data_IF_032259398889
#
_entry.id   IF_032259398889
#
_cell.length_a   1.000
_cell.length_b   1.000
_cell.length_c   1.000
_cell.angle_alpha   90.00
_cell.angle_beta   90.00
_cell.angle_gamma   90.00
#
_symmetry.space_group_name_H-M   'P 1'
#
loop_
_entity.id
_entity.type
_entity.pdbx_description
1 polymer ?
#
# COMPACT_ATOMS: atom_id res chain seq x y z
N UNK A 1 5.13 21.36 7.54
CA UNK A 1 4.24 20.14 6.21
C UNK A 1 3.57 19.65 7.14
N UNK A 2 2.36 19.82 6.66
CA UNK A 2 1.47 19.12 7.55
C UNK A 2 1.07 17.82 6.82
N UNK A 3 1.54 17.08 7.20
CA UNK A 3 1.27 15.61 7.17
C UNK A 3 -0.01 15.26 7.39
N UNK A 4 -0.96 15.95 6.63
CA UNK A 4 -2.48 15.78 6.45
C UNK A 4 -2.28 14.52 6.44
N UNK A 5 -2.72 13.67 7.30
CA UNK A 5 -3.14 11.70 7.12
C UNK A 5 -4.21 11.99 5.79
N UNK A 6 -4.20 11.41 4.94
CA UNK A 6 -5.06 11.83 3.67
C UNK A 6 -5.33 10.39 3.62
N UNK A 7 -6.56 10.23 3.52
CA UNK A 7 -7.38 9.41 3.88
C UNK A 7 -7.75 9.24 1.96
N UNK A 8 -7.36 8.38 1.38
CA UNK A 8 -8.01 7.70 0.25
C UNK A 8 -9.05 6.91 -0.07
N UNK A 9 -10.06 6.82 -0.83
CA UNK A 9 -10.93 5.76 -1.28
C UNK A 9 -10.62 4.69 -2.01
N UNK A 10 -10.29 3.64 -1.82
CA UNK A 10 -10.17 2.61 -2.97
C UNK A 10 -11.14 1.61 -3.01
N UNK A 11 -11.40 0.60 -4.16
CA UNK A 11 -12.33 -0.30 -4.36
C UNK A 11 -11.70 -0.95 -4.45
N UNK A 12 -12.38 -2.43 -3.72
CA UNK A 12 -12.54 -3.68 -3.82
C UNK A 12 -13.34 -5.02 -4.35
N UNK A 13 -13.60 -5.38 -3.32
CA UNK A 13 -15.31 -5.80 -3.58
C UNK A 13 -16.37 -5.23 -2.63
N UNK A 14 -15.76 -4.32 -1.55
CA UNK A 14 -16.48 -3.35 -1.21
C UNK A 14 -15.52 -2.01 -0.75
N UNK A 15 -16.11 -0.91 -0.70
CA UNK A 15 -15.40 0.48 -0.85
C UNK A 15 -14.69 0.67 0.30
N UNK A 16 -13.70 0.92 0.76
CA UNK A 16 -13.20 1.37 1.64
C UNK A 16 -12.18 2.78 1.87
N UNK A 17 -11.96 3.15 2.67
CA UNK A 17 -10.69 4.51 3.03
C UNK A 17 -9.61 3.83 3.65
N UNK A 18 -8.64 4.13 2.97
CA UNK A 18 -7.29 3.92 3.74
C UNK A 18 -5.96 4.92 3.49
N UNK A 19 -5.56 5.18 4.68
CA UNK A 19 -3.78 6.30 4.51
C UNK A 19 -3.23 5.31 4.73
N UNK A 20 -1.97 6.24 4.30
CA UNK A 20 -0.42 5.15 4.39
C UNK A 20 0.31 5.89 5.83
N UNK A 21 0.77 4.95 6.82
CA UNK A 21 1.57 5.32 7.57
C UNK A 21 2.91 6.25 7.71
N UNK A 22 2.87 7.15 8.18
CA UNK A 22 4.17 8.07 8.53
C UNK A 22 4.95 7.97 9.96
N UNK A 23 4.05 6.82 10.69
CA UNK A 23 4.97 6.90 12.15
C UNK A 23 4.14 5.51 12.37
N UNK A 24 5.09 4.65 13.07
CA UNK A 24 4.35 3.46 13.74
C UNK A 24 2.81 3.96 14.54
N UNK A 25 2.29 2.46 14.84
CA UNK A 25 1.22 2.62 15.13
C UNK A 25 0.51 1.68 15.52
N UNK A 26 0.13 1.50 16.76
CA UNK A 26 -0.70 0.28 17.66
C UNK A 26 -1.83 0.53 18.30
N UNK A 27 -2.40 -0.18 18.30
CA UNK A 27 -3.87 0.11 18.56
C UNK A 27 -4.49 -1.66 18.61
N UNK A 28 -5.52 -1.34 19.69
CA UNK A 28 -6.42 -3.18 19.55
C UNK A 28 -7.74 -2.89 18.76
N UNK A 29 -8.24 -3.44 18.12
CA UNK A 29 -9.57 -3.56 17.27
C UNK A 29 -10.73 -4.14 18.08
N UNK A 30 -11.86 -3.79 17.45
CA UNK A 30 -13.34 -4.01 18.62
C UNK A 30 -12.82 -5.44 18.40
N UNK A 31 -12.35 -6.53 18.05
CA UNK A 31 -12.33 -7.58 18.36
C UNK A 31 -11.41 -8.31 19.71
N UNK A 32 -10.91 -6.86 20.25
CA UNK A 32 -9.66 -7.40 21.00
C UNK A 32 -8.41 -7.50 20.59
N UNK A 33 -7.72 -7.78 18.93
CA UNK A 33 -6.43 -8.27 18.65
C UNK A 33 -5.68 -6.92 18.98
N UNK A 34 -4.21 -6.99 19.38
CA UNK A 34 -3.45 -5.80 18.98
C UNK A 34 -3.19 -5.79 17.39
N UNK A 35 -3.14 -4.65 16.65
CA UNK A 35 -2.80 -4.29 15.75
C UNK A 35 -1.78 -2.95 15.75
N UNK A 36 -0.66 -3.56 14.93
CA UNK A 36 0.96 -2.92 14.89
C UNK A 36 1.21 -2.66 13.31
N UNK A 37 1.81 -1.52 13.20
CA UNK A 37 2.04 -1.28 11.73
C UNK A 37 3.17 -0.17 12.23
N UNK A 38 4.41 -0.24 10.94
CA UNK A 38 5.37 0.83 10.63
C UNK A 38 4.73 1.74 9.50
N UNK A 39 5.80 3.02 9.74
CA UNK A 39 6.16 3.43 8.49
C UNK A 39 5.97 2.94 7.01
N UNK A 40 4.91 3.34 5.95
CA UNK A 40 5.08 3.04 4.82
C UNK A 40 3.75 1.68 4.78
N UNK A 41 3.34 1.04 5.78
CA UNK A 41 1.87 -0.15 5.86
C UNK A 41 0.63 1.16 5.78
N UNK A 42 -0.34 0.48 5.62
CA UNK A 42 -1.96 1.23 5.24
C UNK A 42 -2.43 1.12 6.53
N UNK A 43 -3.34 2.00 6.86
CA UNK A 43 -4.64 1.93 8.23
C UNK A 43 -5.52 2.10 6.75
N UNK A 44 -6.18 1.14 6.92
CA UNK A 44 -7.49 0.02 6.24
C UNK A 44 -9.01 0.57 7.21
N UNK A 45 -10.12 1.30 6.43
CA UNK A 45 -11.11 1.16 7.44
C UNK A 45 -11.92 1.31 6.38
N UNK A 46 -12.85 0.25 6.91
CA UNK A 46 -13.91 -0.20 6.03
C UNK A 46 -15.83 0.60 6.51
N UNK A 47 -16.42 0.56 6.02
CA UNK A 47 -17.73 1.53 5.96
C UNK A 47 -18.13 1.01 7.05
N UNK A 48 -18.55 -0.20 7.30
CA UNK A 48 -18.77 -0.74 8.97
C UNK A 48 -17.96 -0.37 10.17
N UNK A 49 -16.82 0.38 10.22
CA UNK A 49 -16.04 1.15 11.05
C UNK A 49 -15.03 0.45 11.47
N UNK A 50 -14.90 -0.71 10.69
CA UNK A 50 -13.69 -1.88 11.00
C UNK A 50 -12.23 -1.29 10.82
N UNK A 51 -11.17 -1.31 11.39
CA UNK A 51 -9.82 -0.97 11.11
C UNK A 51 -9.17 -1.97 11.39
N UNK A 52 -8.08 -2.14 10.26
CA UNK A 52 -7.36 -2.56 10.14
C UNK A 52 -5.83 -2.29 9.66
N UNK A 53 -4.66 -3.04 10.28
CA UNK A 53 -3.39 -2.61 9.61
C UNK A 53 -3.01 -3.40 8.74
N UNK A 54 -2.43 -3.23 7.13
CA UNK A 54 -1.98 -4.02 6.56
C UNK A 54 -0.72 -3.67 5.38
N UNK A 55 0.41 -4.54 5.19
CA UNK A 55 1.54 -4.20 4.67
C UNK A 55 1.56 -3.20 3.61
N UNK A 56 2.13 -2.88 3.17
CA UNK A 56 2.62 -1.80 1.84
C UNK A 56 2.41 -2.80 0.58
N UNK A 57 2.92 -3.93 1.06
CA UNK A 57 3.20 -4.95 -0.08
C UNK A 57 1.45 -5.35 -0.88
N UNK A 58 0.89 -6.11 0.63
CA UNK A 58 -0.44 -6.58 0.16
C UNK A 58 -1.27 -5.35 -0.04
N UNK A 59 -1.22 -4.01 0.18
CA UNK A 59 -1.89 -3.12 -0.39
C UNK A 59 -2.60 -3.09 -1.35
N UNK A 60 -0.90 -2.25 -2.10
CA UNK A 60 -0.84 -2.14 -3.26
C UNK A 60 -1.27 -3.28 -4.15
N UNK A 61 -1.35 -4.52 -4.19
CA UNK A 61 -1.66 -5.85 -5.03
C UNK A 61 -3.00 -6.33 -4.67
N UNK A 62 -3.57 -5.68 -3.74
CA UNK A 62 -5.37 -5.82 -3.62
C UNK A 62 -6.01 -4.50 -3.88
N UNK A 63 -5.81 -3.47 -3.67
CA UNK A 63 -6.74 -2.32 -3.21
C UNK A 63 -6.30 -1.41 -4.72
N UNK A 64 -7.39 -1.27 -5.68
CA UNK A 64 -7.81 0.00 -6.59
C UNK A 64 -7.87 1.09 -6.50
N UNK A 65 -7.53 2.59 -6.01
CA UNK A 65 -7.75 3.30 -6.26
C UNK A 65 -8.93 3.82 -6.64
N UNK A 66 -9.99 4.67 -5.96
CA UNK A 66 -10.73 4.93 -6.30
C UNK A 66 -10.73 6.15 -6.78
N UNK A 67 -9.71 7.03 -7.95
CA UNK A 67 -9.81 7.83 -8.12
C UNK A 67 -11.21 9.17 -8.67
N UNK A 68 -11.61 9.96 -7.71
CA UNK A 68 -11.55 11.46 -8.29
C UNK A 68 -10.28 12.29 -8.68
N UNK A 69 -10.27 12.79 -10.06
CA UNK A 69 -8.92 13.25 -9.77
C UNK A 69 -9.02 14.74 -8.69
N UNK A 70 -8.20 14.71 -8.09
CA UNK A 70 -7.09 16.09 -7.42
C UNK A 70 -6.21 15.85 -6.44
N UNK A 71 -5.11 15.99 -6.98
CA UNK A 71 -3.62 16.15 -6.29
C UNK A 71 -2.74 15.00 -6.39
N UNK A 72 -2.15 14.71 -7.24
CA UNK A 72 -0.71 13.88 -7.95
C UNK A 72 -0.71 12.34 -7.68
N UNK A 73 0.28 12.34 -9.29
CA UNK A 73 -0.16 10.57 -9.67
C UNK A 73 1.16 10.15 -8.95
N UNK A 74 1.44 9.51 -7.34
CA UNK A 74 2.21 8.63 -7.37
C UNK A 74 2.10 7.61 -7.81
N UNK A 75 2.41 7.41 -9.21
CA UNK A 75 2.46 5.86 -9.79
C UNK A 75 4.35 5.29 -9.67
N UNK A 76 4.50 5.06 -8.30
CA UNK A 76 5.72 4.45 -8.28
C UNK A 76 5.48 2.84 -8.86
N UNK A 77 5.91 2.81 -10.67
CA UNK A 77 6.45 2.26 -11.55
C UNK A 77 7.60 1.55 -10.90
N UNK A 78 7.17 0.36 -9.86
CA UNK A 78 9.05 0.17 -9.78
C UNK A 78 9.10 -0.49 -10.99
N UNK A 79 10.29 0.00 -11.38
CA UNK A 79 11.17 -0.70 -12.68
C UNK A 79 11.09 -1.73 -12.19
N UNK A 80 10.74 -3.13 -12.85
CA UNK A 80 11.17 -4.90 -12.32
C UNK A 80 12.37 -4.24 -13.51
N UNK A 81 13.95 -4.40 -13.21
CA UNK A 81 14.73 -4.55 -13.72
C UNK A 81 14.70 -6.03 -14.21
N UNK A 82 13.72 -6.33 -14.96
CA UNK A 82 14.78 -7.32 -15.31
C UNK A 82 15.70 -7.85 -16.05
N UNK A 83 16.24 -8.34 -15.09
CA UNK A 83 18.25 -8.59 -15.45
C UNK A 83 18.18 -9.47 -16.62
N UNK A 84 18.69 -8.41 -17.91
CA UNK A 84 19.39 -9.82 -19.27
C UNK A 84 19.90 -10.83 -18.54
N UNK A 85 19.79 -11.90 -19.10
CA UNK A 85 20.53 -12.96 -18.35
C UNK A 85 21.51 -12.74 -19.87
N UNK A 86 22.91 -12.55 -19.58
CA UNK A 86 24.15 -12.21 -20.25
C UNK A 86 24.05 -12.92 -21.77
N UNK A 87 24.06 -12.55 -22.89
CA UNK A 87 25.02 -13.26 -23.66
C UNK A 87 26.28 -13.36 -23.80
N UNK A 88 26.52 -14.18 -23.27
CA UNK A 88 28.01 -14.84 -23.10
C UNK A 88 28.43 -14.74 -24.77
N UNK A 89 29.65 -14.48 -25.15
CA UNK A 89 30.55 -14.78 -26.68
C UNK A 89 31.66 -15.78 -25.98
N UNK A 90 31.87 -17.22 -26.76
CA UNK A 90 32.91 -17.41 -27.28
C UNK A 90 33.23 -18.79 -25.94
N UNK A 91 33.98 -19.47 -25.99
CA UNK A 91 34.67 -20.67 -27.27
C UNK A 91 34.92 -21.48 -27.10
N UNK A 92 35.73 -23.05 -28.31
CA UNK A 92 36.10 -23.85 -28.72
C UNK A 92 35.31 -24.68 -29.22
N UNK A 93 35.79 -25.71 -30.17
CA UNK A 93 37.29 -25.53 -30.53
C UNK A 93 37.14 -25.73 -32.21
#
# INVERSE_FOLDING_TARGET
MNLECHWTVYRTRFLVRARQLSQPLVFTDALGREQSGRPGDYLVESSDGIKRITTQAIFEDIYVPLTDTDGAPGVLVRPVTRASPEQRPRATA
#
